data_IF_172042783285
#
_entry.id   IF_172042783285
#
_cell.length_a   1.000
_cell.length_b   1.000
_cell.length_c   1.000
_cell.angle_alpha   90.00
_cell.angle_beta   90.00
_cell.angle_gamma   90.00
#
_symmetry.space_group_name_H-M   'P 1'
#
loop_
_entity.id
_entity.type
_entity.pdbx_description
1 polymer ?
#
# COMPACT_ATOMS: atom_id res chain seq x y z
N UNK A 1 0.61 6.49 8.70
CA UNK A 1 1.36 4.54 9.33
C UNK A 1 2.08 4.53 7.81
N UNK A 2 3.46 3.56 8.38
CA UNK A 2 3.99 3.36 7.48
C UNK A 2 3.94 1.96 7.36
N UNK A 3 4.84 1.04 6.42
CA UNK A 3 4.48 -0.40 6.11
C UNK A 3 5.55 -0.92 5.20
N UNK A 4 5.34 -1.81 4.98
CA UNK A 4 6.37 -2.97 3.84
C UNK A 4 5.31 -3.29 2.61
N UNK A 5 5.61 -3.75 1.57
CA UNK A 5 4.92 -4.34 0.42
C UNK A 5 5.53 -5.33 0.70
N UNK A 6 4.29 -6.84 0.84
CA UNK A 6 4.41 -8.09 0.99
C UNK A 6 4.02 -9.11 -0.25
N UNK A 7 2.92 -8.45 -1.36
CA UNK A 7 3.07 -8.71 -1.92
C UNK A 7 2.32 -7.87 -3.40
N UNK A 8 2.05 -7.88 -4.27
CA UNK A 8 2.06 -7.11 -5.92
C UNK A 8 1.82 -7.71 -6.51
N UNK A 9 0.23 -7.98 -7.50
CA UNK A 9 0.13 -8.24 -8.36
C UNK A 9 -0.24 -7.49 -9.38
N UNK A 10 1.04 -7.30 -10.48
CA UNK A 10 0.59 -6.14 -11.58
C UNK A 10 -0.58 -6.51 -12.63
N UNK A 11 -1.24 -7.48 -12.62
CA UNK A 11 -2.07 -7.66 -13.66
C UNK A 11 -3.58 -6.74 -12.54
N UNK A 12 -3.92 -7.13 -11.49
CA UNK A 12 -5.01 -6.53 -10.26
C UNK A 12 -4.42 -5.12 -9.90
N UNK A 13 -3.39 -4.87 -9.81
CA UNK A 13 -2.85 -3.96 -9.05
C UNK A 13 -3.55 -3.94 -7.72
N UNK A 14 -3.45 -5.06 -6.65
CA UNK A 14 -3.93 -5.27 -6.12
C UNK A 14 -2.48 -5.83 -5.13
N UNK A 15 -2.81 -5.85 -3.90
CA UNK A 15 -1.76 -6.32 -3.07
C UNK A 15 -1.82 -6.28 -1.24
N UNK A 16 -0.62 -6.63 -0.97
CA UNK A 16 -0.69 -6.73 0.82
C UNK A 16 0.45 -6.00 1.13
N UNK A 17 -0.14 -5.55 2.30
CA UNK A 17 0.79 -5.00 2.97
C UNK A 17 1.35 -5.42 4.54
N UNK A 18 2.59 -5.06 4.83
CA UNK A 18 2.69 -5.28 6.46
C UNK A 18 3.09 -4.03 7.03
N UNK A 19 2.37 -4.02 8.15
CA UNK A 19 2.91 -2.58 9.24
C UNK A 19 4.10 -3.11 10.16
N UNK A 20 4.48 -1.72 11.13
CA UNK A 20 5.75 -2.11 11.43
C UNK A 20 5.51 -2.62 12.80
N UNK A 21 3.90 -3.06 12.73
CA UNK A 21 4.01 -3.91 13.93
C UNK A 21 3.01 -5.03 13.66
N UNK A 22 3.40 -5.64 12.62
CA UNK A 22 3.38 -7.12 12.38
C UNK A 22 1.69 -7.20 11.40
N UNK A 23 0.95 -5.70 11.80
CA UNK A 23 -0.04 -5.99 11.34
C UNK A 23 -0.72 -6.41 9.47
N UNK A 24 -0.99 -7.10 8.70
CA UNK A 24 -1.20 -7.47 7.36
C UNK A 24 -2.81 -6.45 6.94
N UNK A 25 -2.32 -5.81 6.38
CA UNK A 25 -3.47 -4.98 5.32
C UNK A 25 -2.71 -5.29 3.53
N UNK A 26 -4.66 -4.96 3.41
CA UNK A 26 -4.74 -5.54 2.12
C UNK A 26 -5.27 -4.26 1.35
N UNK A 27 -4.34 -4.09 0.08
CA UNK A 27 -5.08 -2.86 -0.71
C UNK A 27 -5.37 -3.15 -1.71
N UNK A 28 -6.03 -2.48 -2.38
CA UNK A 28 -7.00 -2.84 -4.10
C UNK A 28 -6.29 -1.86 -5.15
N UNK A 29 -7.27 -2.25 -6.47
CA UNK A 29 -6.65 -1.73 -7.03
C UNK A 29 -6.94 0.12 -7.22
N UNK A 30 -8.07 0.44 -6.45
CA UNK A 30 -8.41 2.06 -6.32
C UNK A 30 -7.77 2.61 -5.57
N UNK A 31 -6.97 1.85 -4.57
CA UNK A 31 -6.30 2.59 -3.74
C UNK A 31 -4.54 2.91 -4.51
N UNK A 32 -4.72 1.61 -5.29
CA UNK A 32 -3.23 2.06 -5.79
C UNK A 32 -3.60 2.95 -6.86
N UNK A 33 -4.59 2.88 -7.45
CA UNK A 33 -5.03 3.83 -8.70
C UNK A 33 -4.24 5.54 -7.63
N UNK A 34 -5.12 5.55 -6.99
CA UNK A 34 -5.63 6.94 -6.24
C UNK A 34 -4.03 7.56 -5.55
N UNK A 35 -2.86 6.29 -5.47
CA UNK A 35 -1.68 7.05 -5.33
C UNK A 35 -0.77 7.03 -6.36
N UNK A 36 -1.35 7.22 -7.37
CA UNK A 36 -1.04 7.59 -8.65
C UNK A 36 0.60 6.60 -8.79
N UNK A 37 0.86 5.69 -8.35
CA UNK A 37 2.34 4.97 -8.77
C UNK A 37 1.74 4.04 -9.69
N UNK A 38 2.91 3.57 -10.51
CA UNK A 38 2.66 2.53 -11.55
C UNK A 38 3.39 0.77 -11.27
N UNK A 39 4.38 1.17 -10.27
CA UNK A 39 4.83 -0.11 -9.91
C UNK A 39 4.99 -0.11 -8.26
N UNK A 40 4.70 -1.07 -7.73
CA UNK A 40 5.10 -1.68 -6.31
C UNK A 40 5.75 -2.39 -6.13
N UNK A 41 6.86 -2.23 -5.85
CA UNK A 41 8.47 -3.26 -5.13
C UNK A 41 8.00 -4.18 -4.09
N UNK A 42 8.68 -5.39 -3.74
CA UNK A 42 8.09 -6.31 -2.59
C UNK A 42 9.51 -5.72 -1.70
N UNK A 43 8.69 -5.72 -0.57
CA UNK A 43 9.94 -5.23 0.76
C UNK A 43 10.23 -3.99 0.76
N UNK A 44 9.46 -2.82 -0.35
CA UNK A 44 9.67 -1.27 -0.55
C UNK A 44 8.86 -1.10 0.64
N UNK A 45 8.96 0.20 1.03
CA UNK A 45 8.71 0.96 2.38
C UNK A 45 7.83 1.87 1.83
N UNK A 46 6.40 1.79 2.22
CA UNK A 46 5.38 2.88 1.74
C UNK A 46 5.01 3.61 3.18
N UNK A 47 3.80 4.74 2.71
CA UNK A 47 2.96 5.50 3.78
C UNK A 47 1.86 5.11 3.63
N UNK A 48 0.86 4.81 4.16
CA UNK A 48 -0.23 4.44 4.05
C UNK A 48 -1.16 5.17 4.39
N UNK A 49 -2.42 5.64 4.47
CA UNK A 49 -3.43 6.22 4.82
C UNK A 49 -4.74 5.45 4.38
N UNK A 50 -5.13 5.15 5.89
CA UNK A 50 -6.26 4.21 6.10
C UNK A 50 -7.95 4.88 6.05
N UNK A 51 -8.95 3.82 5.47
CA UNK A 51 -10.14 4.94 5.52
C UNK A 51 -10.61 4.62 7.02
N UNK A 52 -11.99 5.25 7.69
CA UNK A 52 -12.59 5.09 8.60
C UNK A 52 -12.67 3.80 8.64
N UNK A 53 -13.36 2.71 7.91
CA UNK A 53 -13.44 1.26 7.94
C UNK A 53 -12.17 0.54 8.56
N UNK A 54 -11.05 1.05 8.49
CA UNK A 54 -9.79 0.63 8.51
C UNK A 54 -9.34 -0.12 7.22
N UNK A 55 -9.77 0.34 5.93
CA UNK A 55 -9.07 -0.26 4.67
C UNK A 55 -8.11 0.47 4.45
N UNK A 56 -7.29 0.44 3.38
CA UNK A 56 -6.68 1.26 2.62
C UNK A 56 -6.78 1.79 1.89
N UNK A 57 -6.68 3.49 2.06
CA UNK A 57 -6.93 4.36 1.05
C UNK A 57 -6.05 4.38 0.16
N UNK A 58 -4.99 4.86 0.79
CA UNK A 58 -3.93 5.76 -0.25
C UNK A 58 -2.57 4.77 0.40
N UNK A 59 -1.73 4.79 -0.52
CA UNK A 59 -0.20 4.06 -0.79
C UNK A 59 0.55 5.34 -0.98
N UNK A 60 1.86 5.45 -0.38
CA UNK A 60 2.54 6.92 -0.87
C UNK A 60 3.55 6.00 -0.84
N UNK A 61 4.90 6.88 -1.09
CA UNK A 61 6.38 6.70 -0.98
C UNK A 61 6.63 7.69 0.22
N UNK A 62 7.49 7.31 1.22
CA UNK A 62 7.74 8.16 2.05
C UNK A 62 8.91 8.88 1.89
N UNK A 63 9.15 10.55 1.83
CA UNK A 63 9.53 11.33 1.33
C UNK A 63 9.36 11.95 0.48
N UNK A 64 8.79 11.27 -1.14
CA UNK A 64 8.15 12.24 -1.72
C UNK A 64 7.03 12.50 -1.83
N UNK A 65 6.39 13.65 -2.29
CA UNK A 65 5.45 14.63 -2.45
C UNK A 65 4.45 14.56 -1.18
#
# INVERSE_FOLDING_TARGET
MQGTIATFDPDTRAGTLLLDDGTELVFDADAFQRSGLRLLRLGQRVEIETEVTGGVHRVGIPGIG
#
